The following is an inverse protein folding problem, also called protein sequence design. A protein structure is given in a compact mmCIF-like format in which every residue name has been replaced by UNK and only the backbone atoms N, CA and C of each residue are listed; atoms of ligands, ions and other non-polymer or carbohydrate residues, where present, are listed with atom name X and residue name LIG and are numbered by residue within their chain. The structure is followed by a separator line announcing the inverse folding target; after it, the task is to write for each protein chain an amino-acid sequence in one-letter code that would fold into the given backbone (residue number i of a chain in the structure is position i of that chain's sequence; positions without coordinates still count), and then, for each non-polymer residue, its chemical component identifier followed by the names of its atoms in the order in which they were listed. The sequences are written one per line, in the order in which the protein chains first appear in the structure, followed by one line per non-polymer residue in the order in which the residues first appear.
data_IF_588615855160
#
_entry.id   IF_588615855160
#
_cell.length_a   1.000
_cell.length_b   1.000
_cell.length_c   1.000
_cell.angle_alpha   90.00
_cell.angle_beta   90.00
_cell.angle_gamma   90.00
#
_symmetry.space_group_name_H-M   'P 1'
#
loop_
_entity.id
_entity.type
_entity.pdbx_description
1 polymer ?
#
# COMPACT_ATOMS: atom_id res chain seq x y z
N UNK A 1 -49.86 -27.08 15.06
CA UNK A 1 -48.21 -26.77 15.10
C UNK A 1 -47.98 -26.83 14.08
N UNK A 2 -47.38 -25.40 13.58
CA UNK A 2 -47.66 -24.69 12.34
C UNK A 2 -46.02 -24.92 11.63
N UNK A 3 -45.81 -25.32 10.57
CA UNK A 3 -44.43 -25.86 10.41
C UNK A 3 -44.03 -24.40 9.66
N UNK A 4 -42.33 -23.77 10.23
CA UNK A 4 -42.03 -22.73 9.92
C UNK A 4 -41.45 -22.90 8.45
N UNK A 5 -41.61 -21.92 7.69
CA UNK A 5 -41.51 -22.01 5.93
C UNK A 5 -39.69 -22.01 6.42
N UNK A 6 -39.10 -23.31 5.14
CA UNK A 6 -37.57 -23.22 4.91
C UNK A 6 -37.35 -21.52 4.73
N UNK A 7 -36.05 -21.68 5.37
CA UNK A 7 -35.07 -20.19 5.41
C UNK A 7 -34.40 -20.24 3.97
N UNK A 8 -34.99 -19.01 3.21
CA UNK A 8 -34.24 -18.67 1.90
C UNK A 8 -32.81 -18.15 2.04
N UNK A 9 -31.90 -18.83 1.69
CA UNK A 9 -30.63 -17.84 1.97
C UNK A 9 -30.75 -17.70 0.21
N UNK A 10 -31.53 -16.35 0.17
CA UNK A 10 -30.95 -15.93 -0.87
C UNK A 10 -30.43 -14.25 -0.85
N UNK A 11 -29.84 -13.88 -0.33
CA UNK A 11 -29.16 -12.90 -0.65
C UNK A 11 -27.66 -12.79 -0.30
N UNK A 12 -26.94 -11.92 -1.36
CA UNK A 12 -25.19 -12.09 -1.42
C UNK A 12 -24.58 -13.51 -1.72
N UNK A 13 -24.85 -13.59 -3.02
CA UNK A 13 -23.50 -13.95 -3.98
C UNK A 13 -22.81 -12.75 -4.40
N UNK A 14 -22.09 -12.81 -3.63
CA UNK A 14 -20.85 -11.02 -4.01
C UNK A 14 -20.77 -11.78 -5.73
N UNK A 15 -20.84 -10.46 -6.80
CA UNK A 15 -21.08 -10.35 -7.77
C UNK A 15 -19.30 -11.31 -8.08
N UNK A 16 -19.42 -12.05 -9.02
CA UNK A 16 -17.85 -12.64 -9.25
C UNK A 16 -17.42 -11.44 -10.24
N UNK A 17 -16.29 -10.66 -9.88
CA UNK A 17 -15.53 -9.56 -10.65
C UNK A 17 -15.34 -10.45 -11.83
N UNK A 18 -15.77 -9.60 -13.22
CA UNK A 18 -14.97 -9.96 -14.23
C UNK A 18 -13.68 -9.38 -14.71
N UNK A 19 -13.06 -10.10 -15.88
CA UNK A 19 -11.94 -9.67 -16.27
C UNK A 19 -11.79 -8.38 -16.68
N UNK A 20 -12.60 -7.52 -17.36
CA UNK A 20 -13.35 -6.36 -17.85
C UNK A 20 -13.23 -5.28 -16.46
N UNK A 21 -13.97 -5.90 -15.26
CA UNK A 21 -13.93 -4.97 -14.36
C UNK A 21 -12.86 -4.66 -13.65
N UNK A 22 -11.63 -5.98 -13.40
CA UNK A 22 -10.16 -5.63 -12.98
C UNK A 22 -9.50 -4.93 -13.47
N UNK A 23 -9.45 -5.26 -15.67
CA UNK A 23 -8.82 -4.48 -16.04
C UNK A 23 -9.23 -2.97 -16.05
N UNK A 24 -10.60 -2.20 -15.84
CA UNK A 24 -10.93 -0.87 -15.78
C UNK A 24 -10.19 -0.49 -14.16
N UNK A 25 -10.65 -1.60 -13.07
CA UNK A 25 -10.00 -1.10 -12.28
C UNK A 25 -8.11 -0.76 -12.23
N UNK A 26 -7.72 -1.36 -12.77
CA UNK A 26 -6.27 -1.65 -12.97
C UNK A 26 -5.80 -0.56 -13.35
N UNK A 27 -6.47 0.06 -14.83
CA UNK A 27 -5.73 1.19 -15.95
C UNK A 27 -6.17 2.48 -15.03
N UNK A 28 -7.30 2.25 -14.33
CA UNK A 28 -7.27 3.50 -13.38
C UNK A 28 -6.25 3.77 -11.95
N UNK A 29 -6.09 2.59 -11.66
CA UNK A 29 -5.25 3.07 -10.69
C UNK A 29 -3.77 2.88 -11.02
N UNK A 30 -3.63 2.70 -12.24
CA UNK A 30 -2.02 2.41 -12.88
C UNK A 30 -1.65 4.31 -12.95
N UNK A 31 -2.73 4.64 -13.94
CA UNK A 31 -3.00 6.26 -13.91
C UNK A 31 -2.19 7.05 -12.44
N UNK A 32 -3.13 6.61 -11.37
CA UNK A 32 -2.69 7.29 -10.10
C UNK A 32 -1.31 6.81 -9.52
N UNK A 33 -1.07 5.22 -10.06
CA UNK A 33 0.28 5.29 -9.38
C UNK A 33 1.54 5.87 -10.02
N UNK A 34 1.44 5.92 -11.25
CA UNK A 34 2.12 7.52 -12.26
C UNK A 34 2.53 8.47 -10.91
N UNK A 35 1.46 9.34 -11.26
CA UNK A 35 1.41 10.41 -9.96
C UNK A 35 1.86 10.48 -8.49
N UNK A 36 1.18 9.49 -7.98
CA UNK A 36 1.11 9.34 -6.41
C UNK A 36 2.59 8.31 -5.80
N UNK A 37 2.74 7.32 -6.35
CA UNK A 37 4.21 7.05 -6.10
C UNK A 37 5.24 6.04 -6.94
N UNK A 38 4.69 5.95 -7.99
CA UNK A 38 5.85 5.58 -9.28
C UNK A 38 7.06 5.78 -9.28
N UNK A 39 7.83 5.54 -9.05
CA UNK A 39 9.24 6.06 -8.66
C UNK A 39 9.73 7.25 -7.72
N UNK A 40 8.72 7.17 -6.83
CA UNK A 40 8.97 7.78 -5.63
C UNK A 40 9.42 7.14 -4.58
N UNK A 41 10.10 7.66 -3.49
CA UNK A 41 10.57 7.03 -1.83
C UNK A 41 9.56 7.98 -1.11
N UNK A 42 8.95 7.25 -0.31
CA UNK A 42 8.38 7.56 1.08
C UNK A 42 8.81 7.49 2.07
N UNK A 43 9.05 8.57 2.84
CA UNK A 43 9.38 8.28 4.57
C UNK A 43 8.23 8.39 5.49
N UNK A 44 8.06 7.20 5.93
CA UNK A 44 6.77 6.96 6.76
C UNK A 44 6.89 7.23 8.46
N UNK A 45 6.88 8.61 8.93
CA UNK A 45 6.92 8.70 10.51
C UNK A 45 6.66 8.21 11.38
N UNK A 46 6.87 7.65 12.43
CA UNK A 46 5.97 7.64 13.52
C UNK A 46 6.29 7.33 15.05
N UNK A 47 5.33 7.58 16.08
CA UNK A 47 5.80 6.85 16.61
C UNK A 47 5.44 5.77 17.18
N UNK A 48 6.67 4.71 17.60
CA UNK A 48 6.62 3.72 18.52
C UNK A 48 5.53 2.93 19.98
N UNK A 49 5.61 2.24 20.08
CA UNK A 49 4.65 1.66 21.04
C UNK A 49 5.34 2.50 22.80
N UNK A 50 6.20 2.54 22.28
CA UNK A 50 7.40 3.39 23.39
C UNK A 50 7.40 4.92 23.79
N UNK A 51 6.56 5.57 22.65
CA UNK A 51 6.64 6.68 22.25
C UNK A 51 7.58 7.38 21.64
N UNK A 52 8.72 6.97 21.21
CA UNK A 52 9.95 6.75 20.43
C UNK A 52 9.42 7.13 19.21
N UNK A 53 9.87 8.26 18.44
CA UNK A 53 9.88 8.66 16.98
C UNK A 53 11.62 7.58 16.72
N UNK A 54 10.79 7.42 15.42
CA UNK A 54 11.40 6.31 14.15
C UNK A 54 10.58 6.58 12.77
N UNK A 55 10.93 6.35 11.74
CA UNK A 55 11.03 6.25 10.37
C UNK A 55 11.09 4.69 9.72
N UNK A 56 10.45 4.82 8.46
CA UNK A 56 11.27 4.20 7.31
C UNK A 56 11.27 5.11 6.08
N UNK A 57 12.28 3.53 5.21
CA UNK A 57 12.01 5.01 3.54
C UNK A 57 11.19 3.59 2.82
N UNK A 58 10.17 3.42 1.74
CA UNK A 58 9.87 2.47 0.94
C UNK A 58 10.25 3.24 -0.32
N UNK A 59 10.81 2.68 -0.80
CA UNK A 59 10.99 2.83 -2.31
C UNK A 59 10.04 2.20 -3.34
N UNK A 60 9.16 2.40 -4.60
CA UNK A 60 8.11 2.44 -5.40
C UNK A 60 8.26 2.99 -6.51
N UNK A 61 8.54 1.42 -7.45
CA UNK A 61 9.27 1.51 -8.95
C UNK A 61 8.31 0.74 -9.46
N UNK A 62 8.38 1.26 -11.32
CA UNK A 62 6.79 0.58 -12.36
C UNK A 62 6.55 -1.13 -11.84
N UNK A 63 7.92 -1.77 -11.59
CA UNK A 63 7.48 -3.21 -11.63
C UNK A 63 6.87 -3.53 -10.13
N UNK A 64 6.71 -2.77 -9.16
CA UNK A 64 5.76 -3.17 -7.89
C UNK A 64 4.06 -3.18 -8.65
N UNK A 65 4.16 -2.24 -9.15
CA UNK A 65 2.65 -2.34 -9.47
C UNK A 65 1.92 -3.82 -10.19
N UNK A 66 2.38 -4.40 -10.64
CA UNK A 66 1.53 -5.46 -10.74
C UNK A 66 1.53 -6.83 -9.53
N UNK A 67 2.37 -6.70 -8.65
CA UNK A 67 1.96 -7.26 -7.63
C UNK A 67 0.99 -6.44 -6.59
N UNK A 68 0.26 -5.40 -6.75
CA UNK A 68 -0.58 -4.74 -6.08
C UNK A 68 -1.97 -5.15 -6.49
N UNK A 69 -2.01 -5.38 -7.70
CA UNK A 69 -3.23 -6.37 -8.96
C UNK A 69 -3.33 -7.74 -8.41
N UNK A 70 -2.41 -8.47 -7.77
CA UNK A 70 -2.40 -9.94 -7.46
C UNK A 70 -2.77 -10.63 -8.87
N UNK A 71 -2.76 -10.05 -9.61
CA UNK A 71 -3.32 -10.63 -11.01
C UNK A 71 -1.64 -11.85 -11.26
N UNK A 72 -1.69 -12.75 -12.55
CA UNK A 72 -1.20 -13.01 -12.97
C UNK A 72 -0.93 -12.89 -14.48
N UNK A 73 -0.43 -13.10 -15.31
CA UNK A 73 -0.27 -12.93 -16.86
C UNK A 73 0.09 -14.38 -18.08
N UNK A 74 -0.57 -14.28 -18.68
CA UNK A 74 -0.29 -15.81 -19.43
C UNK A 74 1.13 -15.97 -20.07
N UNK A 75 1.00 -14.87 -20.72
CA UNK A 75 2.74 -15.10 -21.35
C UNK A 75 3.85 -14.60 -20.85
N UNK A 76 3.55 -14.92 -19.30
CA UNK A 76 5.09 -14.22 -18.43
C UNK A 76 5.39 -12.91 -18.49
N UNK A 77 4.28 -12.09 -18.77
CA UNK A 77 4.62 -10.62 -19.13
C UNK A 77 5.36 -10.00 -17.87
N UNK A 78 6.64 -9.75 -18.37
CA UNK A 78 7.64 -8.97 -16.59
C UNK A 78 6.49 -7.84 -16.82
N UNK A 79 6.74 -7.58 -15.09
CA UNK A 79 5.84 -6.55 -14.33
C UNK A 79 5.72 -4.92 -14.95
N UNK A 80 7.13 -5.01 -15.42
CA UNK A 80 7.53 -3.68 -16.12
C UNK A 80 6.63 -3.25 -17.76
N UNK A 81 6.36 -4.08 -18.63
CA UNK A 81 5.49 -4.86 -19.18
C UNK A 81 4.50 -4.88 -19.11
N UNK A 82 3.75 -5.03 -17.93
CA UNK A 82 2.31 -5.30 -17.37
C UNK A 82 1.82 -3.62 -17.21
N UNK A 83 2.64 -3.11 -16.31
CA UNK A 83 2.28 -1.89 -15.92
C UNK A 83 2.51 -0.70 -17.00
N UNK A 84 3.06 -0.34 -18.00
CA UNK A 84 3.23 0.42 -18.95
C UNK A 84 1.62 0.32 -20.17
N UNK A 85 1.77 -1.31 -20.21
CA UNK A 85 0.10 -1.62 -20.49
C UNK A 85 -1.20 -1.27 -20.21
N UNK A 86 -1.08 -1.46 -18.51
CA UNK A 86 -2.15 -0.71 -17.68
C UNK A 86 -1.92 0.85 -17.54
N UNK A 87 -1.04 1.45 -18.34
CA UNK A 87 -1.07 2.81 -18.05
C UNK A 87 -2.10 3.62 -19.65
N UNK A 88 -1.13 2.90 -20.52
CA UNK A 88 -1.38 2.82 -21.44
C UNK A 88 -2.56 2.50 -22.14
N UNK A 89 -3.54 2.11 -21.21
CA UNK A 89 -4.58 1.48 -21.56
C UNK A 89 -4.79 0.15 -22.32
N UNK A 90 -3.65 -0.74 -22.80
CA UNK A 90 -3.69 -1.67 -23.41
C UNK A 90 -3.99 -3.11 -23.23
N UNK A 91 -4.69 -3.27 -21.61
CA UNK A 91 -4.78 -4.73 -21.05
C UNK A 91 -5.95 -4.99 -21.96
N UNK A 92 -6.01 -6.31 -22.60
CA UNK A 92 -6.87 -6.62 -22.45
C UNK A 92 -7.17 -8.14 -21.42
N UNK A 93 -8.15 -8.81 -21.71
CA UNK A 93 -9.05 -9.92 -20.86
C UNK A 93 -8.04 -11.04 -20.94
N UNK A 94 -7.63 -11.01 -22.16
CA UNK A 94 -6.73 -12.58 -22.42
C UNK A 94 -5.16 -12.28 -22.05
N UNK A 95 -5.29 -11.04 -21.25
CA UNK A 95 -3.73 -10.55 -21.03
C UNK A 95 -3.66 -10.97 -19.43
N UNK A 96 -4.24 -11.12 -18.62
CA UNK A 96 -4.71 -11.50 -17.26
C UNK A 96 -5.00 -12.61 -17.19
N UNK A 97 -4.78 -13.19 -15.71
CA UNK A 97 -5.95 -14.62 -14.64
C UNK A 97 -5.62 -14.39 -13.75
N UNK A 98 -6.83 -14.60 -12.59
CA UNK A 98 -7.27 -14.78 -11.72
C UNK A 98 -6.32 -15.29 -11.04
N UNK A 99 -5.67 -15.70 -9.78
CA UNK A 99 -5.48 -16.71 -8.88
C UNK A 99 -6.46 -17.21 -8.17
N UNK A 100 -6.39 -18.61 -8.14
CA UNK A 100 -7.74 -19.55 -8.03
C UNK A 100 -7.92 -19.25 -6.58
N UNK A 101 -7.01 -18.59 -5.73
CA UNK A 101 -7.17 -18.53 -4.11
C UNK A 101 -8.22 -16.99 -3.74
N UNK A 102 -8.64 -16.09 -4.89
CA UNK A 102 -9.70 -15.16 -4.54
C UNK A 102 -8.86 -14.19 -4.28
N UNK A 103 -7.42 -14.00 -4.22
CA UNK A 103 -6.79 -13.03 -3.31
C UNK A 103 -6.17 -12.13 -4.04
N UNK A 104 -6.54 -12.41 -5.88
CA UNK A 104 -6.97 -10.90 -6.96
C UNK A 104 -7.50 -10.19 -6.78
N UNK A 105 -9.34 -10.45 -6.40
CA UNK A 105 -10.45 -9.82 -5.81
C UNK A 105 -9.96 -9.02 -4.34
N UNK A 106 -9.76 -9.59 -3.76
CA UNK A 106 -9.63 -9.12 -2.08
C UNK A 106 -8.55 -7.87 -2.82
N UNK A 107 -7.29 -8.27 -3.48
CA UNK A 107 -6.71 -6.87 -3.52
C UNK A 107 -6.52 -5.88 -4.10
N UNK A 108 -7.66 -6.42 -5.31
CA UNK A 108 -8.39 -5.22 -6.61
C UNK A 108 -9.21 -4.42 -6.19
N UNK A 109 -10.18 -4.73 -4.80
CA UNK A 109 -10.82 -4.19 -4.04
C UNK A 109 -10.05 -3.19 -3.02
N UNK A 110 -9.22 -2.74 -2.36
CA UNK A 110 -7.93 -2.20 -2.04
C UNK A 110 -7.07 -1.40 -2.69
N UNK A 111 -6.99 -1.92 -3.67
CA UNK A 111 -5.78 -1.22 -4.76
C UNK A 111 -5.76 0.08 -4.68
N UNK A 112 -6.61 1.07 -4.80
CA UNK A 112 -6.73 2.13 -4.87
C UNK A 112 -6.74 2.77 -3.26
N UNK A 113 -7.24 2.56 -2.40
CA UNK A 113 -6.49 3.05 -1.28
C UNK A 113 -4.93 2.77 -0.86
N UNK A 114 -4.61 1.61 -1.45
CA UNK A 114 -3.04 1.66 -1.33
C UNK A 114 -2.28 2.31 -2.41
N UNK A 115 -2.54 2.55 -3.67
CA UNK A 115 -2.28 3.58 -4.74
C UNK A 115 -2.14 4.68 -3.60
N UNK A 116 -2.88 5.35 -2.89
CA UNK A 116 -2.78 6.73 -1.93
C UNK A 116 -2.34 6.53 -0.60
N UNK A 117 -1.61 5.36 -0.47
CA UNK A 117 -0.62 4.95 0.79
C UNK A 117 -0.09 6.27 1.27
N UNK A 118 0.59 7.00 0.62
CA UNK A 118 1.55 7.90 1.36
C UNK A 118 0.38 9.40 1.74
N UNK A 119 -0.88 9.30 1.56
CA UNK A 119 -1.59 10.36 2.08
C UNK A 119 -2.52 9.61 2.91
N UNK A 120 -2.85 8.27 2.82
CA UNK A 120 -3.94 7.69 4.04
C UNK A 120 -3.49 6.55 4.76
N UNK A 121 -2.16 6.37 5.09
CA UNK A 121 -1.52 5.62 6.00
C UNK A 121 -1.38 6.54 7.49
N UNK A 122 -2.04 5.67 8.45
CA UNK A 122 -1.94 5.93 9.50
C UNK A 122 -1.42 5.05 11.16
N UNK A 123 -1.08 3.89 10.80
CA UNK A 123 -0.14 2.90 11.66
C UNK A 123 0.92 2.21 10.52
N UNK A 124 1.60 1.81 11.38
CA UNK A 124 2.85 1.06 10.52
C UNK A 124 3.54 0.56 11.66
N UNK A 125 3.76 -0.87 11.30
CA UNK A 125 4.29 -1.91 12.27
C UNK A 125 5.47 -3.45 12.49
N UNK A 126 5.66 -3.94 12.81
CA UNK A 126 6.75 -5.21 12.56
C UNK A 126 5.37 -6.00 12.36
N UNK A 127 5.40 -6.94 11.16
CA UNK A 127 4.06 -7.92 10.93
C UNK A 127 4.22 -9.31 11.67
N UNK A 128 3.28 -9.43 12.50
CA UNK A 128 3.03 -10.45 12.84
C UNK A 128 1.78 -11.04 12.70
N UNK A 129 1.37 -10.83 11.82
CA UNK A 129 0.24 -11.93 10.66
C UNK A 129 0.55 -13.54 11.24
N UNK A 130 -0.62 -14.05 10.71
CA UNK A 130 -0.66 -15.46 11.01
C UNK A 130 -0.51 -16.28 9.92
N UNK A 131 -0.50 -15.54 8.51
CA UNK A 131 -0.39 -15.75 7.15
C UNK A 131 1.44 -16.43 7.07
N UNK A 132 1.40 -17.69 7.09
CA UNK A 132 2.92 -18.10 7.15
C UNK A 132 3.86 -18.26 5.95
N UNK A 133 2.74 -18.36 4.92
CA UNK A 133 3.64 -18.36 3.59
C UNK A 133 3.83 -16.38 3.61
N UNK A 134 3.61 -15.81 4.10
CA UNK A 134 3.85 -14.20 3.70
C UNK A 134 5.36 -14.08 4.08
N UNK A 135 6.53 -12.89 3.12
CA UNK A 135 7.23 -12.78 3.86
C UNK A 135 7.43 -11.49 3.68
N UNK A 136 6.98 -10.83 4.77
CA UNK A 136 6.86 -9.05 4.46
C UNK A 136 7.65 -9.13 6.39
N UNK A 137 8.13 -7.52 6.40
CA UNK A 137 8.67 -7.64 7.28
C UNK A 137 8.06 -6.57 8.40
N UNK A 138 7.85 -5.54 7.58
CA UNK A 138 6.83 -4.31 8.05
C UNK A 138 5.64 -4.03 7.29
N UNK A 139 4.77 -3.99 8.19
CA UNK A 139 3.09 -3.39 7.48
C UNK A 139 2.89 -1.72 7.48
N UNK A 140 2.30 -1.08 6.61
CA UNK A 140 1.52 -0.13 6.81
C UNK A 140 0.24 0.21 6.58
N UNK A 141 -0.21 1.37 7.25
CA UNK A 141 -1.99 1.03 6.52
C UNK A 141 -2.80 1.57 7.32
N UNK A 142 -4.07 1.15 7.29
CA UNK A 142 -5.12 1.79 8.14
C UNK A 142 -5.92 0.55 8.37
N UNK A 143 -6.99 0.53 9.04
CA UNK A 143 -7.93 -0.21 9.45
C UNK A 143 -8.49 -1.06 8.18
N UNK A 144 -8.50 -0.80 7.17
CA UNK A 144 -9.48 -1.13 5.81
C UNK A 144 -8.10 -1.62 4.83
N UNK A 145 -6.80 -1.19 4.66
CA UNK A 145 -6.05 -1.81 3.80
C UNK A 145 -4.61 -1.65 4.16
N UNK A 146 -4.09 -2.61 3.89
CA UNK A 146 -2.64 -2.63 4.56
C UNK A 146 -1.69 -2.83 2.96
N UNK A 147 -0.36 -2.51 3.16
CA UNK A 147 0.44 -2.83 2.32
C UNK A 147 2.22 -3.52 2.94
N UNK A 148 2.10 -4.50 2.96
CA UNK A 148 3.66 -4.71 3.42
C UNK A 148 4.75 -4.67 2.88
N UNK A 149 6.14 -4.71 3.36
CA UNK A 149 7.14 -4.09 2.94
C UNK A 149 8.21 -4.90 3.53
N UNK A 150 8.94 -5.59 2.78
CA UNK A 150 10.48 -5.90 2.85
C UNK A 150 11.40 -5.41 2.79
N UNK A 151 12.80 -5.27 3.51
CA UNK A 151 14.11 -4.46 3.29
C UNK A 151 14.94 -4.67 2.39
N UNK A 152 15.28 -4.46 1.56
CA UNK A 152 15.98 -4.51 0.35
C UNK A 152 17.19 -3.41 0.66
N UNK A 153 18.56 -3.68 1.41
CA UNK A 153 19.39 -2.83 2.11
C UNK A 153 19.34 -1.95 2.75
N UNK A 154 19.39 -0.95 3.00
CA UNK A 154 18.61 -0.08 3.87
C UNK A 154 17.38 0.88 3.05
N UNK A 155 16.51 0.20 2.30
CA UNK A 155 15.30 1.06 2.30
C UNK A 155 14.60 0.22 1.72
N UNK A 156 13.36 0.08 1.98
CA UNK A 156 12.29 -0.82 2.09
C UNK A 156 11.48 -0.79 0.60
N UNK A 157 11.34 -1.96 0.16
CA UNK A 157 10.37 -2.18 -0.97
C UNK A 157 8.90 -2.86 -0.70
N UNK A 158 8.18 -2.59 -1.51
CA UNK A 158 6.78 -2.93 -1.39
C UNK A 158 6.50 -4.56 -1.88
N UNK A 159 6.00 -5.59 -1.73
CA UNK A 159 6.26 -7.05 -1.62
C UNK A 159 4.40 -7.47 -1.73
N UNK A 160 3.63 -7.09 -0.63
CA UNK A 160 2.35 -7.08 -0.72
C UNK A 160 1.14 -6.08 -0.74
N UNK A 161 -0.01 -6.74 -0.73
CA UNK A 161 -1.26 -5.68 -0.57
C UNK A 161 -2.40 -6.90 0.48
N UNK A 162 -2.89 -6.51 1.85
CA UNK A 162 -3.79 -6.98 2.18
C UNK A 162 -5.14 -6.10 2.60
N UNK A 163 -5.93 -6.66 1.87
CA UNK A 163 -7.83 -6.33 2.52
C UNK A 163 -7.74 -6.73 4.05
N UNK A 164 -7.33 -5.76 4.78
CA UNK A 164 -6.93 -6.26 5.89
C UNK A 164 -6.97 -5.29 7.31
N UNK A 165 -7.44 -5.45 8.47
CA UNK A 165 -7.24 -3.91 9.56
C UNK A 165 -5.58 -4.25 9.96
N UNK A 166 -4.97 -3.59 9.93
CA UNK A 166 -3.44 -3.20 10.08
C UNK A 166 -3.27 -3.51 11.66
N UNK A 167 -4.35 -3.76 12.70
CA UNK A 167 -4.17 -3.74 14.01
C UNK A 167 -4.03 -5.18 14.37
N UNK A 168 -4.73 -6.22 13.44
CA UNK A 168 -4.69 -7.83 13.44
C UNK A 168 -3.02 -8.26 12.73
N UNK A 169 -2.84 -7.37 12.46
CA UNK A 169 -1.91 -7.77 11.50
C UNK A 169 -0.13 -7.17 12.27
N UNK A 170 -0.42 -6.37 13.51
CA UNK A 170 0.85 -5.95 13.73
C UNK A 170 0.62 -6.16 15.79
N UNK A 171 2.21 -5.90 16.77
CA UNK A 171 1.91 -5.91 17.79
C UNK A 171 1.04 -4.46 18.30
N UNK A 172 0.16 -4.53 19.37
CA UNK A 172 -0.71 -4.06 19.78
C UNK A 172 0.53 -3.09 20.93
N UNK A 173 0.23 -2.00 21.27
CA UNK A 173 0.06 -0.60 19.86
C UNK A 173 0.60 -0.63 18.52
N UNK A 174 0.07 -0.50 18.00
CA UNK A 174 0.63 -0.33 16.51
C UNK A 174 1.25 0.99 16.69
N UNK A 175 2.32 1.43 15.99
CA UNK A 175 3.18 2.53 15.70
C UNK A 175 2.34 3.68 14.62
N UNK A 176 2.09 4.80 15.48
CA UNK A 176 1.28 5.89 14.76
C UNK A 176 2.08 6.64 13.77
N UNK A 177 1.21 6.83 12.21
CA UNK A 177 2.39 7.48 11.58
C UNK A 177 1.97 9.45 12.04
N UNK A 178 2.74 10.41 12.22
CA UNK A 178 2.18 11.37 12.12
C UNK A 178 2.71 12.50 11.17
N UNK A 179 3.54 11.92 10.51
CA UNK A 179 4.31 12.11 9.17
C UNK A 179 4.02 11.54 7.81
N UNK A 180 4.57 11.54 6.95
CA UNK A 180 4.84 11.29 5.29
C UNK A 180 5.23 12.32 4.77
N UNK A 181 6.58 12.00 4.16
CA UNK A 181 7.62 12.68 3.49
C UNK A 181 8.03 12.20 2.07
N UNK A 182 7.77 12.65 0.84
CA UNK A 182 7.72 12.34 -0.73
C UNK A 182 9.06 13.05 -1.31
N UNK A 183 9.47 12.29 -2.25
CA UNK A 183 10.53 12.91 -3.11
C UNK A 183 10.24 11.60 -4.17
N UNK A 184 11.14 12.21 -4.93
CA UNK A 184 11.69 11.14 -6.30
C UNK A 184 12.99 10.19 -6.15
N UNK A 185 12.74 8.83 -6.35
CA UNK A 185 14.03 8.24 -5.94
C UNK A 185 15.08 8.88 -6.22
N UNK A 186 15.42 9.76 -7.40
CA UNK A 186 17.27 9.82 -8.06
C UNK A 186 17.26 11.22 -6.68
N UNK A 187 16.54 11.95 -6.34
CA UNK A 187 16.55 13.37 -5.34
C UNK A 187 17.10 12.63 -3.93
N UNK A 188 17.88 13.88 -3.66
CA UNK A 188 18.55 13.79 -2.33
C UNK A 188 17.77 13.90 -1.05
N UNK A 189 16.86 14.88 -1.49
CA UNK A 189 15.97 15.64 -0.77
C UNK A 189 14.12 15.39 -0.18
N UNK A 190 13.46 15.16 0.63
CA UNK A 190 12.40 15.38 0.46
C UNK A 190 11.92 16.51 0.58
N UNK A 191 10.86 16.90 -0.34
CA UNK A 191 10.73 18.24 -1.03
C UNK A 191 8.88 18.07 -0.79
N UNK A 192 8.25 17.42 -0.17
CA UNK A 192 6.70 17.26 -0.12
C UNK A 192 6.44 16.47 1.06
N UNK A 193 5.27 16.88 2.13
CA UNK A 193 4.60 16.20 2.67
C UNK A 193 3.31 16.06 2.23
N UNK A 194 3.08 14.76 2.62
CA UNK A 194 2.02 14.02 1.74
C UNK A 194 0.87 13.61 2.75
N UNK A 195 0.97 14.28 4.35
CA UNK A 195 0.76 13.76 5.38
C UNK A 195 1.02 14.09 6.33
N UNK A 196 0.14 15.08 7.38
CA UNK A 196 0.79 15.71 9.18
C UNK A 196 -0.73 14.91 9.38
N UNK A 197 -0.78 14.57 10.60
CA UNK A 197 -1.10 14.42 11.51
C UNK A 197 -1.69 15.86 12.03
N UNK A 198 -2.87 15.89 12.19
CA UNK A 198 -4.11 16.76 12.99
C UNK A 198 -3.19 17.58 14.25
N UNK A 199 -3.07 18.73 13.95
CA UNK A 199 -2.72 19.67 15.43
C UNK A 199 -1.32 18.94 15.22
N UNK A 200 -0.81 18.51 15.18
CA UNK A 200 0.99 17.83 15.16
C UNK A 200 2.29 18.89 14.55
N UNK A 201 2.55 20.11 15.21
CA UNK A 201 3.79 20.78 14.19
C UNK A 201 5.59 19.96 14.30
N UNK A 202 5.45 19.93 12.86
CA UNK A 202 6.62 18.91 12.25
C UNK A 202 7.98 19.96 12.72
N UNK A 203 8.65 20.18 13.21
CA UNK A 203 9.48 20.82 14.11
C UNK A 203 11.21 19.77 13.95
N UNK A 204 11.90 20.55 13.74
CA UNK A 204 13.44 19.55 13.48
C UNK A 204 13.55 18.74 15.28
N UNK A 205 13.23 18.72 16.20
CA UNK A 205 13.11 18.59 17.47
C UNK A 205 12.27 16.89 17.09
N UNK A 206 11.21 17.04 16.47
CA UNK A 206 10.70 15.86 16.37
C UNK A 206 10.87 14.65 15.24
N UNK A 207 11.66 14.74 14.33
CA UNK A 207 12.20 13.89 14.03
C UNK A 207 13.88 13.15 14.17
N UNK A 208 13.94 12.02 13.41
CA UNK A 208 15.15 11.49 14.06
C UNK A 208 16.31 12.41 12.44
N UNK A 209 17.52 12.18 13.56
CA UNK A 209 18.53 12.88 12.92
C UNK A 209 19.27 12.28 11.17
N UNK A 210 18.68 11.14 11.22
CA UNK A 210 19.17 10.64 10.09
C UNK A 210 18.31 11.26 8.82
N UNK A 211 16.97 11.43 8.75
CA UNK A 211 15.84 11.83 8.45
C UNK A 211 16.12 13.49 8.11
N UNK A 212 16.45 14.10 9.57
CA UNK A 212 16.62 16.20 9.27
C UNK A 212 17.48 16.12 7.86
N UNK A 213 19.02 15.39 7.94
CA UNK A 213 19.72 15.88 6.74
C UNK A 213 19.12 15.81 5.53
N UNK A 214 18.28 14.69 5.23
CA UNK A 214 17.40 14.71 4.13
C UNK A 214 15.91 15.24 3.55
N UNK A 215 15.76 16.11 4.34
CA UNK A 215 14.39 16.49 4.62
C UNK A 215 14.68 18.66 3.77
N UNK A 216 14.16 19.42 2.95
CA UNK A 216 13.97 20.55 2.81
C UNK A 216 13.69 21.27 4.12
N UNK A 217 14.61 22.06 3.92
CA UNK A 217 14.24 23.45 5.74
C UNK A 217 13.07 23.80 5.34
N UNK A 218 12.52 24.22 4.40
CA UNK A 218 10.98 24.80 3.94
C UNK A 218 9.80 23.83 4.65
N UNK A 219 10.12 22.83 4.89
CA UNK A 219 8.98 21.90 5.16
C UNK A 219 8.80 21.57 6.83
N UNK A 220 9.79 22.37 7.29
CA UNK A 220 9.95 22.34 8.90
C UNK A 220 9.35 23.45 9.19
N UNK A 221 8.98 23.06 10.49
CA UNK A 221 8.14 24.59 10.96
C UNK A 221 9.49 24.94 12.21
N UNK A 222 10.16 26.15 12.44
CA UNK A 222 10.46 26.68 13.09
C UNK A 222 10.35 26.71 14.58
#
# INVERSE_FOLDING_TARGET
MADAPPFQISKYRSAIMTQKEAISIISKCAGLYASHLCNKQIAFVYRDSHNKTDFIEAAFRPNNFMHFTGVETRNHTKANAFYRDAVDRRLKESNIIFKDNHTTELKLQVLHSIINIAYSARMIGDYTGPLLDLYTEKITGTTSACLGLIKSNRIYIPNTVLKEDIRNLTPNPSGKIFAIFRKQINQKMYTEITYQSKNFLITQKCLPKELLIQIEPSLLEL
#
